data_IF_278976969824
#
_entry.id   IF_278976969824
#
_cell.length_a   1.000
_cell.length_b   1.000
_cell.length_c   1.000
_cell.angle_alpha   90.00
_cell.angle_beta   90.00
_cell.angle_gamma   90.00
#
_symmetry.space_group_name_H-M   'P 1'
#
loop_
_entity.id
_entity.type
_entity.pdbx_description
1 polymer ?
#
# COMPACT_ATOMS: atom_id res chain seq x y z
N UNK A 1 -6.13 -13.35 -11.82
CA UNK A 1 -6.61 -12.21 -11.23
C UNK A 1 -4.82 -10.79 -11.41
N UNK A 2 -3.78 -11.52 -11.46
CA UNK A 2 -2.52 -10.67 -11.79
C UNK A 2 -2.86 -9.92 -13.20
N UNK A 3 -3.85 -10.72 -14.54
CA UNK A 3 -4.10 -9.94 -15.23
C UNK A 3 -4.98 -8.74 -15.21
N UNK A 4 -6.02 -8.97 -14.02
CA UNK A 4 -6.96 -7.80 -13.77
C UNK A 4 -6.24 -6.57 -13.00
N UNK A 5 -5.54 -7.24 -12.14
CA UNK A 5 -4.70 -6.08 -11.97
C UNK A 5 -3.90 -5.46 -12.55
N UNK A 6 -3.09 -5.87 -14.06
CA UNK A 6 -2.60 -5.20 -14.76
C UNK A 6 -3.68 -3.96 -15.76
N UNK A 7 -4.67 -4.41 -15.92
CA UNK A 7 -5.63 -3.73 -16.15
C UNK A 7 -5.94 -2.45 -15.09
N UNK A 8 -6.14 -2.39 -14.20
CA UNK A 8 -5.79 -1.48 -12.90
C UNK A 8 -4.69 -0.53 -13.36
N UNK A 9 -3.67 -0.79 -13.74
CA UNK A 9 -2.19 -0.69 -13.70
C UNK A 9 -1.97 0.40 -14.70
N UNK A 10 -3.12 0.42 -15.79
CA UNK A 10 -3.36 1.65 -17.22
C UNK A 10 -4.36 2.66 -17.02
N UNK A 11 -4.62 2.68 -15.42
CA UNK A 11 -5.44 4.09 -14.96
C UNK A 11 -4.92 4.85 -14.81
N UNK A 12 -5.70 6.28 -15.42
CA UNK A 12 -4.46 7.71 -15.90
C UNK A 12 -4.18 7.58 -14.03
N UNK A 13 -2.47 7.53 -13.73
CA UNK A 13 -1.89 7.92 -12.38
C UNK A 13 -2.07 9.73 -12.46
N UNK A 14 -2.19 9.81 -10.55
CA UNK A 14 -2.16 11.66 -10.17
C UNK A 14 -0.59 11.81 -9.98
N UNK A 15 -0.48 13.28 -10.81
CA UNK A 15 0.72 13.85 -10.50
C UNK A 15 1.56 13.50 -9.49
N UNK A 16 2.71 13.31 -9.02
CA UNK A 16 3.46 13.10 -8.13
C UNK A 16 4.13 15.09 -7.59
N UNK A 17 3.74 15.20 -6.43
CA UNK A 17 4.44 16.32 -6.13
C UNK A 17 5.79 16.64 -5.96
N UNK A 18 6.59 17.78 -6.79
CA UNK A 18 7.66 18.28 -6.66
C UNK A 18 8.50 17.04 -7.43
N UNK A 19 8.03 16.41 -7.98
CA UNK A 19 8.49 15.45 -9.46
C UNK A 19 8.33 15.08 -10.36
N UNK A 20 8.38 15.77 -11.89
CA UNK A 20 7.94 16.30 -13.01
C UNK A 20 8.36 14.97 -13.86
N UNK A 21 6.75 14.18 -14.43
CA UNK A 21 7.09 13.17 -14.88
C UNK A 21 6.55 11.78 -14.42
N UNK A 22 6.72 11.96 -12.91
CA UNK A 22 6.24 10.87 -12.15
C UNK A 22 4.75 10.87 -11.77
N UNK A 23 4.15 10.03 -11.75
CA UNK A 23 2.77 9.14 -11.37
C UNK A 23 2.58 8.72 -10.36
N UNK A 24 1.84 8.91 -9.32
CA UNK A 24 1.25 7.98 -8.41
C UNK A 24 0.32 6.94 -8.94
N UNK A 25 0.37 6.25 -8.62
CA UNK A 25 -0.83 5.17 -9.55
C UNK A 25 -1.70 4.57 -8.77
N UNK A 26 -3.15 5.17 -9.09
CA UNK A 26 -4.20 4.75 -8.97
C UNK A 26 -4.19 2.85 -8.93
N UNK A 27 -4.00 2.24 -10.08
CA UNK A 27 -4.01 1.11 -10.10
C UNK A 27 -3.43 0.41 -9.25
N UNK A 28 -2.39 0.82 -8.68
CA UNK A 28 -1.39 0.02 -7.59
C UNK A 28 -2.15 0.34 -6.26
N UNK A 29 -2.74 1.28 -6.00
CA UNK A 29 -3.98 1.31 -5.01
C UNK A 29 -4.96 0.62 -5.03
N UNK A 30 -5.25 -0.29 -5.88
CA UNK A 30 -6.12 -1.26 -5.84
C UNK A 30 -5.16 -2.52 -5.19
N UNK A 31 -4.23 -3.02 -5.12
CA UNK A 31 -3.51 -4.06 -4.88
C UNK A 31 -3.80 -4.34 -3.47
N UNK A 32 -4.34 -3.70 -2.34
CA UNK A 32 -5.14 -4.75 -1.30
C UNK A 32 -6.33 -5.36 -1.38
N UNK A 33 -7.04 -5.08 -2.61
CA UNK A 33 -7.98 -5.74 -3.05
C UNK A 33 -7.53 -7.35 -3.50
N UNK A 34 -6.64 -7.36 -3.55
CA UNK A 34 -5.87 -8.62 -4.41
C UNK A 34 -5.53 -9.57 -3.07
N UNK A 35 -4.76 -8.65 -1.72
CA UNK A 35 -5.28 -9.26 -0.88
C UNK A 35 -5.84 -9.67 -0.10
N UNK A 36 -7.22 -9.02 0.10
CA UNK A 36 -8.51 -9.42 0.64
C UNK A 36 -9.17 -10.31 0.04
N UNK A 37 -9.17 -10.79 -1.54
CA UNK A 37 -9.41 -11.83 -2.34
C UNK A 37 -8.70 -13.24 -2.31
N UNK A 38 -7.39 -12.74 -2.03
CA UNK A 38 -6.52 -13.99 -2.82
C UNK A 38 -5.67 -14.90 -1.06
N UNK A 39 -6.01 -13.93 -0.27
CA UNK A 39 -5.02 -13.95 0.65
C UNK A 39 -3.41 -13.64 0.65
N UNK A 40 -2.72 -13.11 1.53
CA UNK A 40 -1.45 -12.05 1.88
C UNK A 40 -0.55 -12.93 0.24
N UNK A 41 -0.05 -13.84 0.54
CA UNK A 41 0.45 -15.01 -0.29
C UNK A 41 0.08 -14.58 -1.60
N UNK A 42 -0.77 -15.34 -1.91
CA UNK A 42 -1.06 -15.39 -3.19
C UNK A 42 -1.63 -13.52 -4.23
N UNK A 43 -2.48 -12.48 -2.75
CA UNK A 43 -2.43 -11.73 -3.11
C UNK A 43 -0.51 -10.93 -3.66
N UNK A 44 -0.14 -10.88 -2.71
CA UNK A 44 1.33 -10.97 -3.13
C UNK A 44 1.65 -10.72 -4.05
N UNK A 45 1.86 -12.58 -4.61
CA UNK A 45 1.99 -12.70 -6.27
C UNK A 45 1.53 -12.47 -7.25
N UNK A 46 0.19 -12.03 -6.85
CA UNK A 46 -0.76 -11.56 -8.01
C UNK A 46 -0.30 -9.81 -8.17
N UNK A 47 -0.35 -9.29 -7.49
CA UNK A 47 0.54 -8.32 -7.42
C UNK A 47 1.97 -7.61 -8.01
N UNK A 48 2.77 -9.05 -7.71
CA UNK A 48 3.83 -8.96 -8.30
C UNK A 48 4.48 -9.17 -9.65
N UNK A 49 3.58 -10.49 -10.31
CA UNK A 49 3.28 -10.75 -11.85
C UNK A 49 2.55 -9.29 -12.09
N UNK A 50 1.70 -9.02 -11.74
CA UNK A 50 1.30 -7.46 -12.47
C UNK A 50 2.40 -6.38 -12.67
N UNK A 51 2.95 -6.21 -11.40
CA UNK A 51 3.85 -4.53 -11.56
C UNK A 51 4.77 -5.20 -12.25
N UNK A 52 5.69 -6.33 -12.09
CA UNK A 52 6.89 -7.13 -13.39
C UNK A 52 6.42 -7.09 -14.70
N UNK A 53 5.01 -7.21 -15.41
CA UNK A 53 4.64 -6.97 -16.60
C UNK A 53 4.68 -5.49 -17.09
N UNK A 54 3.96 -4.67 -16.07
CA UNK A 54 4.01 -3.29 -16.28
C UNK A 54 4.84 -2.47 -16.27
N UNK A 55 6.31 -2.92 -15.31
CA UNK A 55 7.84 -2.44 -15.33
C UNK A 55 8.26 -2.75 -16.91
N UNK A 56 8.09 -3.79 -17.55
CA UNK A 56 8.45 -4.71 -18.55
C UNK A 56 7.72 -4.20 -20.17
N UNK A 57 6.73 -4.02 -19.96
CA UNK A 57 5.64 -3.52 -21.31
C UNK A 57 5.17 -2.29 -21.15
N UNK A 58 5.65 -0.93 -21.27
CA UNK A 58 7.18 -0.70 -22.05
C UNK A 58 8.01 -0.62 -20.66
N UNK A 59 9.42 -1.32 -21.08
CA UNK A 59 10.88 -0.89 -20.29
C UNK A 59 10.50 0.60 -19.08
N UNK A 60 10.07 0.51 -18.23
CA UNK A 60 10.45 1.75 -16.94
C UNK A 60 11.69 1.56 -15.99
N UNK A 61 12.40 2.26 -16.11
CA UNK A 61 13.77 2.41 -15.51
C UNK A 61 12.86 3.22 -14.16
N UNK A 62 12.03 4.20 -13.98
CA UNK A 62 11.84 4.62 -13.22
C UNK A 62 10.35 3.91 -12.27
N UNK A 63 9.66 2.79 -12.73
CA UNK A 63 9.23 2.02 -12.27
C UNK A 63 9.50 0.81 -11.37
N UNK A 64 10.94 0.58 -11.91
CA UNK A 64 11.89 -0.62 -11.56
C UNK A 64 12.01 -0.46 -10.12
N UNK A 65 12.69 0.45 -9.18
CA UNK A 65 12.84 0.39 -7.92
C UNK A 65 11.39 0.08 -6.93
N UNK A 66 10.24 0.26 -7.47
CA UNK A 66 8.72 0.21 -7.19
C UNK A 66 8.35 -0.79 -6.77
N UNK A 67 8.60 -1.79 -7.71
CA UNK A 67 7.72 -3.05 -8.78
C UNK A 67 7.26 -3.77 -7.06
N UNK A 68 7.92 -3.92 -5.54
CA UNK A 68 7.60 -4.58 -4.51
C UNK A 68 6.22 -3.74 -3.61
N UNK A 69 6.31 -2.44 -3.92
CA UNK A 69 5.21 -1.43 -3.31
C UNK A 69 3.86 -2.06 -3.28
N UNK A 70 3.16 -2.43 -4.60
CA UNK A 70 1.60 -3.25 -4.72
C UNK A 70 2.18 -4.56 -3.94
N UNK A 71 2.81 -5.58 -4.33
CA UNK A 71 2.67 -6.67 -3.22
C UNK A 71 3.15 -6.65 -2.07
N UNK A 72 3.76 -5.73 -1.18
CA UNK A 72 3.27 -5.52 0.34
C UNK A 72 2.20 -4.79 0.82
N UNK A 73 1.58 -4.12 -0.16
CA UNK A 73 0.06 -3.35 0.25
C UNK A 73 -0.62 -5.19 -0.24
N UNK A 74 -0.47 -5.50 -1.21
CA UNK A 74 -1.92 -6.86 -0.76
C UNK A 74 -1.32 -7.96 -0.03
N UNK A 75 -0.12 -7.74 0.96
CA UNK A 75 0.45 -9.10 1.76
C UNK A 75 -0.24 -8.32 3.12
N UNK A 76 -0.15 -6.94 3.16
CA UNK A 76 -0.56 -6.25 4.48
C UNK A 76 -1.89 -6.56 4.42
N UNK A 77 -2.73 -6.14 3.37
CA UNK A 77 -4.24 -5.94 3.37
C UNK A 77 -4.49 -7.17 3.73
N UNK A 78 -4.09 -8.31 2.61
CA UNK A 78 -4.66 -9.84 2.65
C UNK A 78 -4.63 -10.42 4.44
N UNK A 79 -3.50 -9.75 5.46
CA UNK A 79 -3.18 -10.61 7.22
C UNK A 79 -4.92 -9.83 7.14
N UNK A 80 -4.80 -8.33 6.84
CA UNK A 80 -5.37 -7.49 7.86
C UNK A 80 -7.14 -7.97 7.72
N UNK A 81 -7.86 -8.07 6.72
CA UNK A 81 -8.97 -8.49 6.61
C UNK A 81 -9.29 -10.27 7.07
N UNK A 82 -8.56 -10.84 7.48
CA UNK A 82 -8.26 -11.89 8.10
C UNK A 82 -8.22 -11.96 9.17
N UNK A 83 -8.15 -10.90 10.63
CA UNK A 83 -7.80 -10.72 11.90
C UNK A 83 -6.69 -10.57 11.98
N UNK A 84 -5.55 -11.09 11.28
CA UNK A 84 -4.07 -11.28 11.65
C UNK A 84 -3.42 -10.05 11.48
N UNK A 85 -2.92 -9.19 12.57
CA UNK A 85 -2.14 -8.14 12.32
C UNK A 85 -0.99 -8.20 12.58
N UNK A 86 0.23 -8.80 13.36
CA UNK A 86 0.60 -9.20 14.04
C UNK A 86 2.25 -8.82 12.56
N UNK A 87 1.91 -9.76 11.44
CA UNK A 87 2.52 -9.84 10.11
C UNK A 87 2.98 -8.93 9.67
N UNK A 88 1.53 -7.66 9.12
CA UNK A 88 1.52 -6.49 8.31
C UNK A 88 2.38 -5.03 9.60
N UNK A 89 1.57 -5.48 10.91
CA UNK A 89 2.46 -5.08 11.42
C UNK A 89 3.93 -4.55 11.59
N UNK A 90 4.39 -6.05 11.87
CA UNK A 90 6.12 -5.75 11.79
C UNK A 90 6.71 -5.55 10.30
N UNK A 91 5.79 -5.90 9.68
CA UNK A 91 6.73 -5.56 8.26
C UNK A 91 6.80 -4.05 8.11
N UNK A 92 5.41 -3.08 8.23
CA UNK A 92 5.06 -1.81 8.35
C UNK A 92 6.11 -1.17 9.68
N UNK A 93 6.08 -1.62 10.52
CA UNK A 93 7.45 -1.17 11.63
C UNK A 93 8.50 -1.63 10.93
N UNK A 94 9.08 -2.44 10.28
CA UNK A 94 10.59 -2.49 9.57
C UNK A 94 10.56 -1.62 8.80
N UNK A 95 9.84 -1.21 7.42
CA UNK A 95 10.21 -0.75 7.09
C UNK A 95 9.93 0.91 7.57
N UNK A 96 9.08 1.42 8.65
CA UNK A 96 9.54 2.83 8.92
C UNK A 96 10.78 2.95 9.84
N UNK A 97 11.30 1.70 10.83
CA UNK A 97 12.37 1.63 11.19
C UNK A 97 13.89 1.45 10.27
N UNK A 98 13.50 0.87 9.29
CA UNK A 98 14.79 1.09 8.42
C UNK A 98 14.75 2.46 7.47
N UNK A 99 13.50 2.95 7.49
CA UNK A 99 13.54 4.46 6.59
C UNK A 99 14.07 5.50 7.50
N UNK A 100 14.08 5.42 8.66
CA UNK A 100 14.92 6.22 9.81
C UNK A 100 16.58 6.70 9.89
N UNK A 101 16.97 5.20 8.88
CA UNK A 101 18.74 5.49 8.70
C UNK A 101 18.57 5.40 7.79
N UNK A 102 17.87 6.04 6.80
CA UNK A 102 18.63 6.14 5.50
C UNK A 102 19.13 8.24 5.47
N UNK A 103 19.82 8.15 4.60
CA UNK A 103 20.49 9.68 4.79
C UNK A 103 19.37 10.98 4.79
N UNK A 104 18.36 10.26 4.31
CA UNK A 104 17.16 11.66 3.95
C UNK A 104 16.91 12.29 6.08
N UNK A 105 16.89 10.89 6.84
CA UNK A 105 16.42 11.24 7.77
C UNK A 105 17.21 10.93 8.54
N UNK A 106 18.64 10.25 8.93
CA UNK A 106 19.73 10.41 9.68
C UNK A 106 20.77 11.27 9.27
N UNK A 107 20.76 12.10 11.04
CA UNK A 107 20.45 11.79 12.30
C UNK A 107 19.66 11.82 12.10
N UNK A 108 18.22 11.18 12.88
CA UNK A 108 16.76 11.94 13.70
C UNK A 108 17.00 12.61 14.51
N UNK A 109 17.78 12.54 14.86
CA UNK A 109 17.80 14.46 16.45
C UNK A 109 17.47 15.46 15.16
N UNK A 110 18.19 15.43 14.24
CA UNK A 110 18.32 16.71 13.10
C UNK A 110 17.24 16.70 12.51
N UNK A 111 17.12 15.91 11.39
CA UNK A 111 15.67 15.41 10.76
C UNK A 111 14.95 15.01 11.02
N UNK A 112 14.41 14.53 12.24
CA UNK A 112 13.34 14.17 12.83
C UNK A 112 11.91 14.11 12.02
N UNK A 113 11.44 15.79 12.31
CA UNK A 113 10.75 16.60 11.72
C UNK A 113 10.63 16.20 10.43
N UNK A 114 11.59 15.84 8.98
CA UNK A 114 11.48 15.76 8.10
C UNK A 114 10.99 14.40 7.89
N UNK A 115 11.94 13.22 8.99
CA UNK A 115 10.75 12.14 8.84
C UNK A 115 9.35 12.12 9.89
N UNK A 116 9.25 12.83 10.47
CA UNK A 116 7.81 12.86 11.16
C UNK A 116 7.25 13.49 10.02
N UNK A 117 7.06 14.38 9.44
CA UNK A 117 6.07 14.64 8.06
C UNK A 117 5.92 13.44 7.30
N UNK A 118 7.25 12.79 6.60
CA UNK A 118 7.07 12.02 5.42
C UNK A 118 6.06 10.74 5.87
N UNK A 119 6.13 10.39 7.25
CA UNK A 119 5.83 8.96 7.92
C UNK A 119 4.40 9.11 8.44
N UNK A 120 3.89 10.08 9.20
CA UNK A 120 3.06 10.27 10.17
C UNK A 120 1.97 9.48 9.58
N UNK A 121 1.23 9.54 8.56
CA UNK A 121 0.21 8.59 8.02
C UNK A 121 -0.10 7.67 8.19
N UNK A 122 1.56 6.56 7.93
CA UNK A 122 2.11 5.46 8.21
C UNK A 122 1.95 4.97 9.62
N UNK A 123 2.59 5.94 10.28
CA UNK A 123 2.74 5.78 11.84
C UNK A 123 0.58 5.42 11.97
N UNK A 124 0.15 6.25 11.83
CA UNK A 124 -1.60 6.09 11.92
C UNK A 124 -2.08 5.05 11.45
N UNK A 125 -1.72 4.63 10.11
CA UNK A 125 -1.46 2.92 9.68
C UNK A 125 -1.26 1.92 10.82
N UNK A 126 -0.14 1.98 11.30
CA UNK A 126 0.65 1.18 11.87
C UNK A 126 -0.28 0.87 13.14
N UNK A 127 -0.60 2.20 14.15
CA UNK A 127 -1.62 1.77 14.83
C UNK A 127 -2.78 1.45 14.96
N UNK A 128 -3.13 1.94 13.84
CA UNK A 128 -5.06 1.25 13.11
C UNK A 128 -4.93 -0.51 13.30
N UNK A 129 -3.65 -1.03 12.59
CA UNK A 129 -3.82 -2.42 12.37
C UNK A 129 -4.39 -3.16 13.65
N UNK A 130 -3.92 -2.93 14.66
CA UNK A 130 -4.20 -4.03 16.03
C UNK A 130 -5.58 -3.48 16.08
N UNK A 131 -6.33 -2.25 16.02
CA UNK A 131 -7.71 -1.73 16.16
C UNK A 131 -8.29 -2.65 15.07
N UNK A 132 -7.77 -2.85 13.80
CA UNK A 132 -8.67 -3.54 12.72
C UNK A 132 -8.79 -4.81 13.29
N UNK A 133 -7.72 -5.69 13.94
CA UNK A 133 -7.69 -7.01 14.65
C UNK A 133 -8.90 -6.93 15.65
N UNK A 134 -9.12 -6.21 16.38
CA UNK A 134 -9.75 -6.01 17.82
C UNK A 134 -11.63 -5.91 17.08
N UNK A 135 -11.81 -5.19 15.94
CA UNK A 135 -12.99 -5.07 15.60
C UNK A 135 -13.29 -6.24 14.64
N UNK A 136 -12.54 -7.27 13.85
CA UNK A 136 -12.86 -7.98 13.46
C UNK A 136 -13.50 -9.27 14.31
N UNK A 137 -12.48 -9.01 15.58
CA UNK A 137 -13.27 -10.00 16.44
C UNK A 137 -14.29 -9.71 17.35
N UNK A 138 -14.44 -8.67 17.27
CA UNK A 138 -15.76 -8.27 17.54
C UNK A 138 -16.88 -8.67 16.86
N UNK A 139 -16.33 -9.05 15.67
CA UNK A 139 -17.74 -9.54 14.96
C UNK A 139 -18.99 -8.60 14.24
N UNK A 140 -19.31 -8.93 13.58
CA UNK A 140 -21.19 -7.92 12.85
C UNK A 140 -20.52 -7.41 11.67
N UNK A 141 -21.61 -6.53 11.06
CA UNK A 141 -21.12 -6.05 10.05
C UNK A 141 -20.23 -5.03 9.74
N UNK A 142 -21.24 -3.90 10.45
CA UNK A 142 -20.70 -2.57 10.97
C UNK A 142 -19.26 -2.53 10.95
N UNK A 143 -18.61 -3.61 11.93
CA UNK A 143 -17.15 -3.53 12.51
C UNK A 143 -16.77 -4.40 11.39
N UNK A 144 -16.94 -4.66 10.46
CA UNK A 144 -16.24 -5.61 9.34
C UNK A 144 -16.34 -4.76 8.35
N UNK A 145 -16.98 -3.69 7.98
CA UNK A 145 -16.85 -2.86 6.72
C UNK A 145 -16.16 -1.44 7.40
N UNK A 146 -15.94 -1.71 9.05
CA UNK A 146 -14.50 -0.45 9.23
C UNK A 146 -13.17 -1.12 9.10
N UNK A 147 -13.31 -2.98 9.10
CA UNK A 147 -11.69 -3.57 9.35
C UNK A 147 -11.57 -3.69 7.97
N UNK A 148 -12.13 -3.43 7.33
CA UNK A 148 -12.45 -3.92 5.65
C UNK A 148 -11.61 -2.13 5.15
N UNK A 149 -12.09 -1.06 5.29
CA UNK A 149 -11.67 0.01 5.30
C UNK A 149 -10.18 -0.20 6.01
N UNK A 150 -9.89 -0.01 6.87
CA UNK A 150 -8.40 0.10 7.68
C UNK A 150 -7.87 -0.75 7.02
N UNK A 151 -8.21 -1.95 6.21
CA UNK A 151 -7.39 -3.20 5.67
C UNK A 151 -6.61 -2.63 4.63
N UNK A 152 -7.88 -1.79 3.80
CA UNK A 152 -7.40 -0.94 2.30
C UNK A 152 -6.10 0.38 2.74
N UNK A 153 -6.50 0.81 3.75
CA UNK A 153 -5.50 2.35 3.96
C UNK A 153 -4.44 1.65 4.53
N UNK A 154 -4.61 0.72 4.85
CA UNK A 154 -2.86 0.23 5.67
C UNK A 154 -2.38 -0.26 4.68
N UNK A 155 -3.17 -1.33 3.84
CA UNK A 155 -2.54 -1.45 3.02
C UNK A 155 -1.88 -0.86 1.68
N UNK A 156 -2.59 0.44 1.69
CA UNK A 156 -1.54 1.52 0.62
C UNK A 156 -0.72 2.42 1.74
N UNK A 157 -0.87 2.60 2.91
CA UNK A 157 0.27 3.27 3.39
C UNK A 157 1.67 2.33 3.42
N UNK A 158 1.37 0.96 3.35
CA UNK A 158 2.57 -0.26 3.83
C UNK A 158 3.36 -0.07 2.15
N UNK A 159 2.49 0.45 1.08
CA UNK A 159 3.11 0.47 -0.36
C UNK A 159 3.97 1.89 -0.59
N UNK A 160 3.18 2.86 0.43
CA UNK A 160 3.50 4.29 0.53
C UNK A 160 4.88 4.47 1.33
N UNK A 161 5.12 3.51 2.46
CA UNK A 161 6.09 3.24 3.20
C UNK A 161 7.35 2.86 2.59
N UNK A 162 7.00 2.04 2.06
CA UNK A 162 8.23 1.09 1.00
C UNK A 162 8.66 1.81 -0.18
N UNK A 163 7.44 2.52 -0.90
CA UNK A 163 7.95 3.66 -2.10
C UNK A 163 8.72 4.45 -1.41
N UNK A 164 8.54 5.19 0.13
CA UNK A 164 9.33 6.58 0.28
C UNK A 164 10.70 5.98 1.14
N UNK A 165 10.45 4.52 1.30
CA UNK A 165 11.77 4.09 1.76
C UNK A 165 12.86 4.05 0.62
N UNK A 166 12.52 3.79 -0.46
CA UNK A 166 13.07 3.32 -1.32
C UNK A 166 13.44 4.56 -2.22
N UNK A 167 12.77 5.37 -2.50
CA UNK A 167 13.05 6.77 -3.21
C UNK A 167 14.06 7.52 -2.11
N UNK A 168 14.23 7.18 -0.76
CA UNK A 168 15.27 8.08 0.20
C UNK A 168 16.26 6.98 0.08
N UNK A 169 16.85 6.26 -0.94
CA UNK A 169 18.29 5.67 -0.85
C UNK A 169 19.05 6.57 -1.96
N UNK A 170 20.03 6.99 -1.80
CA UNK A 170 21.29 7.72 -2.92
C UNK A 170 20.94 7.32 -4.21
N UNK A 171 21.32 5.46 -4.41
CA UNK A 171 20.78 5.23 -5.88
C UNK A 171 19.94 5.26 -6.55
N UNK A 172 18.89 5.44 -5.93
CA UNK A 172 17.81 5.61 -6.28
C UNK A 172 17.29 7.84 -6.31
N UNK A 173 17.18 8.67 -5.71
CA UNK A 173 16.59 9.96 -5.60
C UNK A 173 18.01 10.53 -6.46
N UNK A 174 19.09 9.73 -6.43
CA UNK A 174 20.63 10.67 -7.45
C UNK A 174 20.68 9.92 -8.15
N UNK A 175 20.85 8.64 -8.40
CA UNK A 175 20.98 7.79 -9.63
C UNK A 175 20.04 7.54 -10.31
N UNK A 176 18.72 7.10 -10.22
CA UNK A 176 17.72 7.48 -11.71
C UNK A 176 16.67 8.46 -11.20
N UNK A 177 16.72 9.26 -10.23
CA UNK A 177 15.86 10.33 -10.47
C UNK A 177 16.76 11.57 -10.37
N UNK A 178 17.94 11.38 -10.48
CA UNK A 178 18.80 13.20 -11.09
C UNK A 178 18.52 13.87 -10.32
N UNK A 179 18.45 13.93 -8.62
CA UNK A 179 18.43 14.89 -7.98
C UNK A 179 19.72 14.39 -6.77
N UNK A 180 20.59 15.57 -6.70
CA UNK A 180 22.08 16.02 -6.87
C UNK A 180 22.17 15.77 -5.45
N UNK A 181 21.01 16.21 -4.10
CA UNK A 181 21.08 16.94 -3.05
C UNK A 181 20.39 16.46 -2.10
N UNK A 182 20.62 15.56 -1.16
CA UNK A 182 19.79 15.50 -0.35
C UNK A 182 18.96 16.63 0.15
N UNK A 183 19.15 17.93 0.41
CA UNK A 183 18.15 18.67 0.98
C UNK A 183 17.02 18.98 0.09
N UNK A 184 17.48 18.71 -1.05
CA UNK A 184 16.19 18.83 -2.22
C UNK A 184 15.42 17.64 -2.12
N UNK A 185 15.56 15.92 -1.33
CA UNK A 185 14.87 15.61 -1.44
C UNK A 185 13.99 16.08 0.22
N UNK A 186 15.17 16.15 1.24
CA UNK A 186 14.03 16.26 2.33
C UNK A 186 13.12 17.55 2.04
N UNK A 187 13.36 18.70 1.61
CA UNK A 187 12.34 19.11 0.73
C UNK A 187 11.18 18.60 0.29
N UNK A 188 11.74 17.40 -0.79
CA UNK A 188 10.38 17.09 -1.16
C UNK A 188 9.10 16.09 -0.43
N UNK A 189 10.08 15.21 0.70
CA UNK A 189 9.53 15.17 2.22
C UNK A 189 8.93 15.80 3.07
N UNK A 190 8.71 17.43 3.19
CA UNK A 190 8.30 18.24 3.95
C UNK A 190 7.02 18.98 2.95
N UNK A 191 7.05 18.71 1.49
CA UNK A 191 5.55 19.41 0.95
C UNK A 191 4.71 18.12 0.65
N UNK A 192 5.18 17.20 0.38
CA UNK A 192 4.19 16.17 0.06
C UNK A 192 3.38 15.47 1.26
N UNK A 193 3.39 15.79 2.52
CA UNK A 193 2.56 14.97 3.06
C UNK A 193 1.08 16.22 3.52
N UNK A 194 0.88 17.38 2.85
CA UNK A 194 0.38 18.14 2.81
C UNK A 194 -1.07 17.32 2.18
N UNK A 195 -1.02 16.56 0.92
CA UNK A 195 -1.78 16.29 -0.27
C UNK A 195 -1.76 14.53 -0.14
N UNK A 196 -0.62 13.84 0.35
CA UNK A 196 -0.64 12.16 0.19
C UNK A 196 -1.45 11.71 1.20
N UNK A 197 -1.84 11.95 2.13
CA UNK A 197 -2.60 11.40 3.19
C UNK A 197 -4.22 11.36 2.54
N UNK A 198 -4.12 12.70 2.26
CA UNK A 198 -5.76 12.84 1.69
C UNK A 198 -5.96 11.66 0.49
N UNK A 199 -4.59 11.87 -0.25
CA UNK A 199 -4.57 10.67 -1.72
C UNK A 199 -4.93 9.37 -1.26
N UNK A 200 -4.35 9.11 -0.07
CA UNK A 200 -4.21 7.58 0.61
C UNK A 200 -5.43 6.76 1.60
N UNK A 201 -6.48 8.51 1.74
CA UNK A 201 -7.85 7.82 2.51
C UNK A 201 -8.66 7.68 1.05
N UNK A 202 -8.45 8.78 0.02
CA UNK A 202 -9.29 8.57 -0.87
C UNK A 202 -9.12 7.07 -1.63
N UNK A 203 -8.29 7.23 -1.86
CA UNK A 203 -7.88 5.26 -2.46
C UNK A 203 -7.88 4.02 -1.47
N UNK A 204 -8.39 4.33 -0.20
CA UNK A 204 -8.72 3.52 0.87
C UNK A 204 -10.03 3.56 0.32
N UNK A 205 -11.04 4.57 0.49
CA UNK A 205 -12.46 4.47 0.02
C UNK A 205 -13.10 3.93 -1.19
N UNK A 206 -11.95 4.48 -2.32
CA UNK A 206 -12.56 4.07 -3.26
C UNK A 206 -12.27 2.23 -3.66
N UNK A 207 -11.41 1.91 -3.43
CA UNK A 207 -10.15 0.51 -2.99
C UNK A 207 -11.82 -0.19 -1.71
N UNK A 208 -12.18 0.61 -0.96
CA UNK A 208 -13.73 -0.60 0.00
C UNK A 208 -15.00 -0.54 -0.85
N UNK A 209 -15.03 0.54 -1.41
CA UNK A 209 -16.55 1.16 -2.41
C UNK A 209 -16.71 -0.49 -3.74
N UNK A 210 -14.93 -0.87 -3.91
CA UNK A 210 -14.80 -1.78 -5.05
C UNK A 210 -15.06 -3.20 -4.18
N UNK A 211 -14.29 -3.11 -3.32
CA UNK A 211 -13.92 -4.54 -2.74
C UNK A 211 -15.54 -4.93 -2.03
N UNK A 212 -16.51 -4.49 -1.79
CA UNK A 212 -17.64 -5.00 -1.24
C UNK A 212 -18.26 -5.31 -1.67
N UNK A 213 -18.54 -4.88 -3.33
CA UNK A 213 -19.56 -5.16 -4.28
C UNK A 213 -19.11 -6.74 -4.95
N UNK A 214 -17.69 -6.64 -4.89
CA UNK A 214 -17.18 -7.56 -5.83
C UNK A 214 -17.19 -9.16 -4.70
N UNK A 215 -17.01 -8.65 -3.65
CA UNK A 215 -17.16 -9.94 -2.59
C UNK A 215 -18.47 -10.52 -2.25
N UNK A 216 -19.03 -9.43 -2.12
CA UNK A 216 -20.74 -9.43 -2.48
C UNK A 216 -21.22 -10.59 -3.87
N UNK A 217 -20.29 -10.32 -4.91
CA UNK A 217 -20.37 -11.27 -5.83
C UNK A 217 -19.91 -12.66 -6.38
N UNK A 218 -18.85 -12.40 -5.73
CA UNK A 218 -17.66 -13.51 -5.85
C UNK A 218 -18.77 -14.81 -5.15
N UNK A 219 -18.80 -14.29 -3.63
CA UNK A 219 -19.47 -15.24 -2.74
C UNK A 219 -20.97 -16.28 -3.31
N UNK A 220 -21.13 -15.52 -4.66
CA UNK A 220 -22.46 -16.06 -4.73
C UNK A 220 -22.46 -17.09 -5.72
N UNK A 221 -20.93 -17.16 -6.27
CA UNK A 221 -20.66 -18.16 -7.23
C UNK A 221 -19.67 -19.20 -6.28
N UNK A 222 -20.47 -20.28 -6.30
CA UNK A 222 -19.52 -21.42 -5.29
C UNK A 222 -18.27 -21.96 -5.87
N UNK A 223 -18.14 -21.79 -6.80
CA UNK A 223 -17.02 -23.07 -7.84
C UNK A 223 -15.52 -21.52 -6.79
N UNK A 224 -15.99 -20.16 -7.19
CA UNK A 224 -14.78 -19.39 -7.03
C UNK A 224 -14.57 -19.17 -5.44
N UNK A 225 -15.67 -19.42 -4.72
CA UNK A 225 -16.09 -19.42 -3.11
C UNK A 225 -14.91 -20.20 -2.36
N UNK A 226 -14.88 -21.34 -2.99
CA UNK A 226 -14.34 -22.99 -2.53
C UNK A 226 -12.43 -22.59 -3.16
N UNK A 227 -12.21 -22.22 -4.27
CA UNK A 227 -11.15 -21.49 -4.36
C UNK A 227 -10.57 -20.44 -4.08
N UNK A 228 -10.80 -19.46 -3.54
CA UNK A 228 -10.32 -18.25 -3.06
C UNK A 228 -10.26 -18.05 -1.39
N UNK A 229 -10.40 -19.60 -0.44
CA UNK A 229 -11.04 -19.40 0.71
C UNK A 229 -11.61 -18.31 1.36
N UNK A 230 -12.75 -18.02 0.62
CA UNK A 230 -13.59 -16.99 0.78
C UNK A 230 -14.23 -17.37 2.62
N UNK A 231 -14.74 -18.37 2.62
CA UNK A 231 -15.31 -19.00 3.50
C UNK A 231 -15.12 -18.20 5.20
N UNK A 232 -14.00 -17.86 5.73
CA UNK A 232 -14.13 -17.12 6.82
C UNK A 232 -14.26 -15.53 6.69
N UNK A 233 -14.79 -15.15 5.72
CA UNK A 233 -15.41 -13.74 5.77
C UNK A 233 -16.99 -13.98 5.42
N UNK A 234 -17.64 -14.68 5.40
CA UNK A 234 -18.78 -15.61 4.59
C UNK A 234 -20.11 -14.78 5.96
N UNK A 235 -19.79 -14.66 7.22
CA UNK A 235 -20.79 -14.53 8.26
C UNK A 235 -20.65 -13.04 8.52
N UNK A 236 -19.59 -12.85 7.79
CA UNK A 236 -19.29 -11.07 8.26
C UNK A 236 -19.20 -10.22 7.38
N UNK A 237 -20.25 -10.09 6.01
CA UNK A 237 -20.63 -9.47 4.76
C UNK A 237 -22.41 -9.06 5.23
#
# INVERSE_FOLDING_TARGET
MAAVYYVFLWLPGIPAIGIPKVKIDLGASFAPILGLLLGPYLGFLAALLGDVVKVSAPPSVYGLPFVLCPPVSAFAAGYLTRGKWKEAFALLLALLVVAAFTPVFFPITEHGFVYMLGFFDKIIALLLMPIAALLYKKGGKAFFHVTLFIAMFAGNETDAALGNLVFSLPVVYNGIFGIPDVEAVRGLFTVSPFVYPAIRLLQAFLGYIIAVPLLKIIMRVKTLKEFIYLHELEEKI
#
